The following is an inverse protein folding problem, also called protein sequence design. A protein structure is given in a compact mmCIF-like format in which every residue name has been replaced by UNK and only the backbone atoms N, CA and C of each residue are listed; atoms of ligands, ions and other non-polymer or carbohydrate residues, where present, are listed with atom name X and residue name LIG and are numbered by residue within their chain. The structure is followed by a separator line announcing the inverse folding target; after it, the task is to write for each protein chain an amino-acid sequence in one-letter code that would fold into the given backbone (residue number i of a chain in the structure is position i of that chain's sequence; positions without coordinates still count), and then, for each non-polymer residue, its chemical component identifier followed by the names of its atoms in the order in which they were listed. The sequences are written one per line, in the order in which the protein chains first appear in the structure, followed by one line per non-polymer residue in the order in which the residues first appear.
data_IF_820097593059
#
_entry.id   IF_820097593059
#
_cell.length_a   1.000
_cell.length_b   1.000
_cell.length_c   1.000
_cell.angle_alpha   90.00
_cell.angle_beta   90.00
_cell.angle_gamma   90.00
#
_symmetry.space_group_name_H-M   'P 1'
#
loop_
_entity.id
_entity.type
_entity.pdbx_description
1 polymer ?
#
# COMPACT_ATOMS: atom_id res chain seq x y z
N UNK A 1 27.64 5.66 76.50
CA UNK A 1 26.13 6.04 75.86
C UNK A 1 26.91 5.54 73.98
N UNK A 2 26.19 4.78 73.60
CA UNK A 2 26.23 3.77 72.20
C UNK A 2 26.28 4.72 71.17
N UNK A 3 27.77 4.90 70.04
CA UNK A 3 27.88 5.39 68.92
C UNK A 3 27.72 3.58 68.06
N UNK A 4 26.81 3.53 66.98
CA UNK A 4 26.57 2.68 66.49
C UNK A 4 27.47 3.48 64.90
N UNK A 5 28.44 2.14 64.74
CA UNK A 5 29.22 2.12 63.84
C UNK A 5 28.75 1.26 62.37
N UNK A 6 28.27 2.18 61.23
CA UNK A 6 27.35 1.40 60.44
C UNK A 6 28.88 1.16 59.34
N UNK A 7 28.82 -0.22 59.48
CA UNK A 7 29.75 -1.10 58.42
C UNK A 7 28.49 -1.02 57.01
N UNK A 8 29.23 -0.61 56.08
CA UNK A 8 28.64 -0.23 54.23
C UNK A 8 29.02 -1.81 53.97
N UNK A 9 28.32 -2.54 53.65
CA UNK A 9 28.40 -3.79 52.48
C UNK A 9 27.99 -3.26 51.39
N UNK A 10 29.72 -3.61 50.83
CA UNK A 10 29.54 -3.23 49.32
C UNK A 10 28.73 -4.34 48.11
N UNK A 11 28.05 -3.71 47.87
CA UNK A 11 27.09 -5.09 46.64
C UNK A 11 28.36 -4.92 45.60
N UNK A 12 28.60 -5.46 45.41
CA UNK A 12 29.34 -6.42 43.85
C UNK A 12 28.41 -6.43 43.26
N UNK A 13 28.29 -5.52 41.98
CA UNK A 13 27.55 -5.78 40.91
C UNK A 13 27.88 -6.29 39.73
N UNK A 14 27.91 -7.67 39.54
CA UNK A 14 27.88 -8.37 38.36
C UNK A 14 27.64 -8.05 37.65
N UNK A 15 28.11 -7.41 36.42
CA UNK A 15 27.42 -6.69 35.59
C UNK A 15 27.75 -8.15 34.57
N UNK A 16 26.83 -8.95 34.71
CA UNK A 16 26.29 -9.85 33.26
C UNK A 16 26.32 -8.93 32.01
N UNK A 17 27.33 -9.06 31.37
CA UNK A 17 27.51 -8.50 29.71
C UNK A 17 27.06 -10.07 29.04
N UNK A 18 25.62 -9.16 29.01
CA UNK A 18 24.75 -10.58 27.92
C UNK A 18 25.30 -9.92 26.57
N UNK A 19 26.59 -10.70 25.73
CA UNK A 19 26.91 -10.44 24.50
C UNK A 19 25.50 -10.74 23.69
N UNK A 20 24.91 -9.28 22.53
CA UNK A 20 23.72 -9.35 22.04
C UNK A 20 24.25 -10.97 21.23
N UNK A 21 23.01 -11.66 21.04
CA UNK A 21 22.93 -12.79 19.85
C UNK A 21 23.90 -12.51 18.96
N UNK A 22 25.01 -13.20 18.69
CA UNK A 22 25.87 -13.13 17.56
C UNK A 22 24.68 -13.14 16.71
N UNK A 23 24.86 -12.11 15.50
CA UNK A 23 24.13 -12.23 14.36
C UNK A 23 24.25 -14.16 13.81
N UNK A 24 23.41 -14.60 13.80
CA UNK A 24 23.62 -16.16 12.52
C UNK A 24 24.34 -15.56 11.70
N UNK A 25 24.52 -16.65 11.39
CA UNK A 25 25.95 -16.52 9.80
C UNK A 25 24.35 -17.22 9.22
N UNK A 26 23.98 -16.53 8.75
CA UNK A 26 22.94 -16.89 7.40
C UNK A 26 23.30 -17.43 6.51
N UNK A 27 23.65 -19.23 6.84
CA UNK A 27 23.40 -20.32 5.52
C UNK A 27 22.62 -19.54 4.60
N UNK A 28 23.17 -19.67 3.15
CA UNK A 28 22.63 -19.04 2.17
C UNK A 28 21.51 -19.81 1.45
N UNK A 29 20.74 -20.60 2.10
CA UNK A 29 20.22 -22.16 1.42
C UNK A 29 18.84 -22.28 2.12
N UNK A 30 18.24 -21.16 3.36
CA UNK A 30 17.39 -21.68 3.92
C UNK A 30 15.91 -21.38 3.28
N UNK A 31 15.97 -20.06 2.34
CA UNK A 31 14.64 -19.65 1.26
C UNK A 31 13.92 -20.77 0.36
N UNK A 32 15.56 -21.63 -0.11
CA UNK A 32 15.22 -22.27 -1.35
C UNK A 32 14.55 -23.77 -0.80
N UNK A 33 14.94 -23.76 0.53
CA UNK A 33 14.04 -25.35 1.11
C UNK A 33 12.89 -25.09 1.39
N UNK A 34 11.92 -25.15 0.44
CA UNK A 34 10.79 -25.36 0.33
C UNK A 34 9.45 -24.39 -0.81
N UNK A 35 10.64 -24.35 -2.21
CA UNK A 35 10.15 -24.13 -3.26
C UNK A 35 9.86 -25.05 -4.07
N UNK A 36 8.75 -25.12 -4.96
CA UNK A 36 8.29 -26.00 -5.48
C UNK A 36 8.78 -25.76 -6.97
N UNK A 37 9.38 -23.96 -7.25
CA UNK A 37 9.68 -24.42 -8.48
C UNK A 37 10.72 -23.11 -8.47
N UNK A 38 11.79 -22.73 -8.93
CA UNK A 38 13.18 -21.92 -9.23
C UNK A 38 13.43 -21.24 -10.32
N UNK A 39 12.95 -20.22 -10.25
CA UNK A 39 12.89 -19.40 -11.57
C UNK A 39 14.70 -18.82 -11.82
N UNK A 40 15.58 -19.13 -12.73
CA UNK A 40 16.76 -19.47 -12.81
C UNK A 40 17.48 -18.86 -14.27
N UNK A 41 16.62 -18.40 -15.37
CA UNK A 41 16.95 -17.63 -16.16
C UNK A 41 15.89 -16.50 -16.42
N UNK A 42 15.90 -15.41 -16.90
CA UNK A 42 15.65 -13.85 -16.81
C UNK A 42 15.13 -14.16 -18.68
N UNK A 43 14.66 -15.61 -19.47
CA UNK A 43 14.36 -15.32 -20.91
C UNK A 43 12.88 -15.65 -20.38
N UNK A 44 11.95 -15.18 -21.77
CA UNK A 44 10.82 -15.50 -21.79
C UNK A 44 10.12 -15.90 -23.41
N UNK A 45 11.39 -17.06 -23.44
CA UNK A 45 10.52 -17.80 -24.93
C UNK A 45 8.88 -18.07 -25.18
N UNK A 46 7.94 -18.14 -23.88
CA UNK A 46 6.50 -18.48 -24.78
C UNK A 46 6.52 -20.01 -24.64
N UNK A 47 7.43 -20.94 -24.23
CA UNK A 47 7.23 -22.24 -24.43
C UNK A 47 8.04 -22.95 -23.70
N UNK A 48 8.13 -23.94 -22.95
CA UNK A 48 8.94 -24.86 -22.58
C UNK A 48 8.80 -25.61 -21.26
N UNK A 49 9.62 -25.95 -20.41
CA UNK A 49 9.43 -26.91 -19.13
C UNK A 49 10.48 -25.85 -18.03
N UNK A 50 9.49 -25.34 -16.58
CA UNK A 50 10.67 -25.66 -15.70
C UNK A 50 11.40 -26.70 -15.47
N UNK A 51 12.90 -26.46 -15.55
CA UNK A 51 13.91 -27.27 -14.89
C UNK A 51 15.31 -26.89 -14.40
N UNK A 52 15.76 -27.49 -13.55
CA UNK A 52 17.50 -27.30 -13.81
C UNK A 52 18.42 -26.74 -14.26
N UNK A 53 18.10 -27.44 -16.25
CA UNK A 53 18.32 -26.28 -17.00
C UNK A 53 18.20 -25.18 -17.11
N UNK A 54 16.92 -24.93 -17.24
CA UNK A 54 16.30 -23.88 -17.45
C UNK A 54 14.90 -23.47 -17.15
N UNK A 55 14.50 -22.69 -16.10
CA UNK A 55 13.43 -22.43 -15.88
C UNK A 55 12.86 -20.83 -15.66
N UNK A 56 12.11 -20.60 -16.63
CA UNK A 56 12.03 -18.79 -16.72
C UNK A 56 10.58 -19.10 -16.20
N UNK A 57 10.05 -17.63 -15.38
CA UNK A 57 8.96 -17.32 -14.84
C UNK A 57 7.50 -17.63 -15.43
N UNK A 58 7.20 -17.87 -16.71
CA UNK A 58 6.47 -17.94 -17.35
C UNK A 58 6.52 -19.95 -17.33
N UNK A 59 7.36 -20.29 -17.31
CA UNK A 59 7.26 -21.26 -17.25
C UNK A 59 6.83 -22.68 -15.81
N UNK A 60 7.68 -21.37 -14.73
CA UNK A 60 7.19 -21.73 -13.41
C UNK A 60 5.80 -21.63 -12.99
N UNK A 61 4.82 -20.69 -13.41
CA UNK A 61 3.81 -20.07 -13.48
C UNK A 61 2.91 -21.22 -13.78
N UNK A 62 3.14 -21.59 -15.37
CA UNK A 62 2.61 -22.41 -15.99
C UNK A 62 2.49 -23.86 -14.99
N UNK A 63 3.87 -24.79 -14.43
CA UNK A 63 3.71 -25.67 -13.64
C UNK A 63 3.17 -25.60 -12.70
N UNK A 64 2.95 -24.58 -11.95
CA UNK A 64 2.42 -24.05 -10.70
C UNK A 64 1.04 -24.18 -11.04
N UNK A 65 0.05 -23.82 -12.22
CA UNK A 65 -0.56 -24.21 -12.74
C UNK A 65 -1.76 -25.30 -12.78
N UNK A 66 -0.60 -26.35 -12.84
CA UNK A 66 -1.33 -27.66 -13.87
C UNK A 66 -0.89 -28.70 -12.14
N UNK A 67 -0.19 -28.27 -11.27
CA UNK A 67 0.28 -29.51 -10.59
C UNK A 67 -0.83 -29.72 -9.73
N UNK A 68 -1.72 -28.62 -9.11
CA UNK A 68 -2.95 -29.30 -8.45
C UNK A 68 -2.43 -29.05 -6.80
N UNK A 69 -1.42 -28.28 -6.40
CA UNK A 69 -1.20 -28.00 -5.22
C UNK A 69 -0.49 -26.82 -5.03
N UNK A 70 -0.86 -26.23 -3.63
CA UNK A 70 0.14 -24.66 -3.81
C UNK A 70 1.21 -24.84 -3.41
N UNK A 71 1.70 -23.82 -4.55
CA UNK A 71 2.98 -23.87 -4.83
C UNK A 71 4.01 -22.47 -4.14
N UNK A 72 5.41 -22.57 -4.56
CA UNK A 72 6.34 -21.30 -4.31
C UNK A 72 6.76 -21.41 -5.15
N UNK A 73 6.75 -20.32 -6.35
CA UNK A 73 7.35 -20.11 -7.11
C UNK A 73 8.67 -18.63 -6.30
N UNK A 74 10.08 -19.21 -6.22
CA UNK A 74 11.06 -19.01 -5.38
C UNK A 74 12.18 -18.47 -7.08
N UNK A 75 12.85 -17.57 -6.75
CA UNK A 75 14.27 -17.02 -7.88
C UNK A 75 15.75 -16.85 -7.30
N UNK A 76 16.17 -17.53 -8.11
CA UNK A 76 17.79 -18.00 -8.14
C UNK A 76 18.49 -17.42 -9.36
N UNK A 77 17.88 -16.59 -10.50
CA UNK A 77 18.95 -16.34 -11.38
C UNK A 77 20.38 -16.05 -11.51
N UNK A 78 21.22 -16.82 -12.26
CA UNK A 78 22.41 -16.26 -11.54
C UNK A 78 23.43 -14.95 -12.22
N UNK A 79 24.37 -14.15 -11.73
CA UNK A 79 24.40 -13.15 -12.16
C UNK A 79 25.53 -13.55 -13.67
N UNK A 80 25.39 -14.52 -14.38
CA UNK A 80 25.92 -14.50 -15.88
C UNK A 80 24.82 -14.94 -16.64
N UNK A 81 23.76 -14.59 -15.96
CA UNK A 81 22.38 -14.52 -16.74
C UNK A 81 22.76 -13.33 -17.21
N UNK A 82 22.24 -13.23 -18.84
CA UNK A 82 22.00 -12.30 -20.10
C UNK A 82 21.00 -10.94 -19.38
N UNK A 83 20.24 -11.07 -18.66
CA UNK A 83 18.87 -10.49 -17.79
C UNK A 83 19.79 -9.25 -16.89
N UNK A 84 21.01 -10.17 -16.25
CA UNK A 84 21.94 -9.21 -14.88
C UNK A 84 22.17 -7.86 -15.36
N UNK A 85 22.33 -6.80 -15.07
CA UNK A 85 22.61 -5.67 -14.71
C UNK A 85 23.56 -5.44 -13.72
N UNK A 86 24.91 -5.21 -14.08
CA UNK A 86 25.85 -5.12 -13.07
C UNK A 86 26.04 -4.29 -12.29
N UNK A 87 25.31 -2.91 -13.38
CA UNK A 87 25.50 -1.61 -12.23
C UNK A 87 24.58 -0.78 -11.71
N UNK A 88 23.28 -2.02 -11.72
CA UNK A 88 22.28 -1.60 -10.85
C UNK A 88 21.86 -2.55 -9.71
N UNK A 89 22.39 -3.93 -10.27
CA UNK A 89 22.32 -5.13 -9.23
C UNK A 89 20.97 -5.93 -9.90
N UNK A 90 20.28 -6.00 -10.79
CA UNK A 90 18.97 -6.11 -11.41
C UNK A 90 18.72 -7.15 -12.15
N UNK A 91 18.31 -7.97 -12.08
CA UNK A 91 17.94 -9.06 -13.18
C UNK A 91 16.40 -8.83 -14.22
N UNK A 92 16.44 -8.46 -15.19
CA UNK A 92 15.15 -7.99 -15.57
C UNK A 92 14.52 -8.91 -16.86
N UNK A 93 13.62 -9.53 -16.59
CA UNK A 93 12.98 -10.13 -17.69
C UNK A 93 12.12 -9.18 -18.33
N UNK A 94 12.60 -9.74 -19.56
CA UNK A 94 11.39 -8.70 -20.69
C UNK A 94 10.62 -9.48 -21.15
N UNK A 95 9.64 -9.01 -20.97
CA UNK A 95 7.90 -10.18 -21.41
C UNK A 95 8.00 -10.29 -22.99
N UNK A 96 7.81 -11.36 -23.96
CA UNK A 96 7.25 -11.35 -25.00
C UNK A 96 5.86 -11.55 -24.97
N UNK A 97 5.05 -11.66 -24.18
CA UNK A 97 3.57 -11.99 -24.50
C UNK A 97 3.65 -11.53 -22.63
N UNK A 98 2.27 -11.27 -22.56
CA UNK A 98 1.70 -11.30 -21.26
C UNK A 98 1.89 -12.23 -19.90
N UNK A 99 2.15 -12.81 -18.98
CA UNK A 99 2.33 -13.64 -18.31
C UNK A 99 1.10 -14.29 -18.53
N UNK A 100 1.06 -16.18 -18.15
CA UNK A 100 -0.19 -17.03 -18.08
C UNK A 100 -0.75 -16.00 -16.51
N UNK A 101 -1.80 -16.03 -16.51
CA UNK A 101 -2.71 -16.06 -15.51
C UNK A 101 -2.39 -16.99 -14.43
N UNK A 102 -2.27 -16.43 -13.13
CA UNK A 102 -2.08 -17.37 -11.41
C UNK A 102 -2.83 -17.48 -11.29
N UNK A 103 -3.66 -19.09 -11.91
CA UNK A 103 -4.53 -19.79 -11.51
C UNK A 103 -4.49 -20.90 -9.92
N UNK A 104 -3.97 -21.39 -9.73
CA UNK A 104 -3.92 -21.84 -8.73
C UNK A 104 -3.76 -21.25 -7.41
N UNK A 105 -4.90 -21.46 -6.61
CA UNK A 105 -4.88 -20.79 -5.40
C UNK A 105 -3.85 -21.48 -4.17
N UNK A 106 -3.26 -20.54 -3.58
CA UNK A 106 -2.04 -20.55 -2.56
C UNK A 106 -0.61 -20.26 -3.35
N UNK A 107 -0.49 -20.14 -4.76
CA UNK A 107 0.46 -19.82 -4.96
C UNK A 107 1.28 -18.27 -4.69
N UNK A 108 2.87 -18.85 -4.07
CA UNK A 108 3.42 -17.70 -3.92
C UNK A 108 4.44 -17.67 -4.99
N UNK A 109 4.80 -16.37 -5.39
CA UNK A 109 5.42 -15.60 -6.49
C UNK A 109 6.93 -14.58 -5.73
N UNK A 110 7.87 -15.25 -5.07
CA UNK A 110 8.99 -14.79 -4.11
C UNK A 110 9.94 -13.96 -4.55
N UNK A 111 9.78 -12.85 -5.29
CA UNK A 111 11.10 -12.25 -5.10
C UNK A 111 12.06 -11.99 -4.59
N UNK A 112 11.35 -11.83 -3.15
CA UNK A 112 12.54 -11.50 -2.04
C UNK A 112 13.59 -12.63 -2.31
N UNK A 113 13.49 -14.01 -2.73
CA UNK A 113 14.40 -15.21 -2.83
C UNK A 113 15.48 -14.57 -3.34
N UNK A 114 15.62 -14.24 -4.42
CA UNK A 114 16.71 -13.72 -4.82
C UNK A 114 17.79 -13.11 -4.32
N UNK A 115 17.32 -11.95 -3.67
CA UNK A 115 17.89 -10.95 -2.76
C UNK A 115 18.72 -12.32 -1.35
N UNK A 116 17.39 -13.02 -1.00
CA UNK A 116 18.01 -14.57 -0.05
C UNK A 116 19.05 -15.08 -0.36
N UNK A 117 19.39 -15.71 -1.52
CA UNK A 117 19.95 -16.02 -2.02
C UNK A 117 21.11 -15.57 -2.58
N UNK A 118 21.05 -14.59 -3.46
CA UNK A 118 22.57 -13.94 -3.92
C UNK A 118 23.04 -12.92 -2.98
N UNK A 119 22.44 -12.47 -1.77
CA UNK A 119 22.21 -11.38 -1.12
C UNK A 119 21.85 -10.32 -1.66
N UNK A 120 22.10 -8.99 -0.93
CA UNK A 120 21.25 -7.42 -1.18
C UNK A 120 22.22 -7.21 -2.33
N UNK A 121 21.94 -7.19 -4.02
CA UNK A 121 22.73 -6.78 -4.89
C UNK A 121 21.67 -5.02 -5.40
N UNK A 122 21.11 -5.17 -5.04
CA UNK A 122 20.27 -3.83 -5.31
C UNK A 122 19.50 -3.05 -4.06
N UNK A 123 20.14 -2.38 -2.89
CA UNK A 123 19.53 -1.84 -1.72
C UNK A 123 18.68 -1.01 -2.09
N UNK A 124 18.19 -0.51 -2.99
CA UNK A 124 17.01 0.23 -2.96
C UNK A 124 15.40 0.28 -3.49
N UNK A 125 15.56 -1.84 -3.56
CA UNK A 125 14.15 -1.92 -4.22
C UNK A 125 14.02 -3.25 -4.67
N UNK A 126 13.55 -3.91 -5.00
CA UNK A 126 13.47 -5.46 -5.77
C UNK A 126 14.93 -5.70 -6.71
N UNK A 127 15.01 -6.91 -6.52
CA UNK A 127 16.28 -7.37 -7.62
C UNK A 127 15.66 -7.90 -8.96
N UNK A 128 14.45 -8.82 -9.09
CA UNK A 128 13.83 -8.83 -10.29
C UNK A 128 12.67 -8.24 -10.97
N UNK A 129 12.95 -7.33 -11.90
CA UNK A 129 12.58 -6.76 -13.03
C UNK A 129 11.57 -7.18 -13.85
N UNK A 130 10.32 -7.27 -13.45
CA UNK A 130 9.40 -7.85 -14.99
C UNK A 130 9.12 -6.74 -15.57
N UNK A 131 9.03 -6.41 -16.90
CA UNK A 131 9.59 -5.53 -17.72
C UNK A 131 8.27 -5.83 -19.12
N UNK A 132 7.52 -5.32 -19.42
CA UNK A 132 6.27 -5.45 -20.07
C UNK A 132 6.51 -4.90 -21.31
N UNK A 133 7.89 -3.68 -21.33
CA UNK A 133 7.99 -2.69 -22.58
C UNK A 133 7.75 -3.18 -23.84
N UNK A 134 7.92 -4.60 -23.99
CA UNK A 134 7.51 -5.06 -25.26
C UNK A 134 6.21 -5.39 -26.07
N UNK A 135 5.46 -5.47 -25.25
CA UNK A 135 4.29 -6.09 -24.86
C UNK A 135 3.15 -5.35 -26.34
N UNK A 136 2.49 -5.65 -26.83
CA UNK A 136 1.46 -4.93 -27.75
C UNK A 136 0.47 -3.75 -27.11
N UNK A 137 0.04 -2.92 -27.53
CA UNK A 137 -0.81 -1.23 -26.61
C UNK A 137 -2.16 -2.65 -26.40
N UNK A 138 -2.20 -2.18 -25.36
CA UNK A 138 -3.37 -2.64 -24.42
C UNK A 138 -3.07 -3.80 -23.76
N UNK A 139 -1.90 -4.41 -23.86
CA UNK A 139 -1.67 -6.19 -23.37
C UNK A 139 -1.48 -5.09 -21.31
N UNK A 140 -1.78 -6.35 -20.25
CA UNK A 140 -1.54 -6.25 -19.12
C UNK A 140 -0.59 -6.98 -18.97
N UNK A 141 0.37 -6.64 -18.15
CA UNK A 141 1.60 -7.80 -17.54
C UNK A 141 0.82 -9.35 -17.16
N UNK A 142 0.14 -8.76 -16.18
CA UNK A 142 -0.27 -10.01 -15.26
C UNK A 142 -1.76 -10.25 -14.98
N UNK A 143 -2.18 -10.83 -15.01
CA UNK A 143 -3.35 -11.60 -14.16
C UNK A 143 -3.15 -12.39 -12.61
N UNK A 144 -4.05 -11.97 -11.54
CA UNK A 144 -3.81 -12.54 -10.42
C UNK A 144 -4.91 -13.06 -9.85
N UNK A 145 -4.98 -14.27 -10.06
CA UNK A 145 -5.99 -15.33 -9.03
C UNK A 145 -6.77 -15.19 -7.78
N UNK A 146 -6.64 -15.98 -6.93
CA UNK A 146 -6.65 -16.11 -5.92
C UNK A 146 -5.55 -16.87 -5.08
N UNK A 147 -6.37 -16.39 -3.73
CA UNK A 147 -5.26 -16.58 -2.54
C UNK A 147 -3.62 -17.00 -3.16
N UNK A 148 -3.38 -15.53 -4.05
CA UNK A 148 -1.66 -15.36 -4.61
C UNK A 148 -0.51 -14.71 -3.42
N UNK A 149 -0.01 -14.96 -3.12
CA UNK A 149 1.46 -13.97 -2.83
C UNK A 149 2.24 -13.17 -4.10
N UNK A 150 1.88 -12.21 -4.21
CA UNK A 150 3.23 -11.41 -5.01
C UNK A 150 4.07 -10.34 -3.82
N UNK A 151 5.55 -11.03 -3.87
CA UNK A 151 5.92 -10.45 -2.59
C UNK A 151 7.29 -9.68 -3.61
N UNK A 152 8.27 -8.69 -3.95
CA UNK A 152 9.24 -7.70 -3.84
C UNK A 152 9.76 -8.31 -5.32
N UNK A 153 8.75 -7.73 -6.15
CA UNK A 153 8.91 -7.73 -7.91
C UNK A 153 8.86 -6.19 -8.59
N UNK A 154 9.57 -5.52 -9.33
CA UNK A 154 9.59 -4.84 -10.16
C UNK A 154 8.61 -4.90 -11.11
N UNK A 155 7.45 -4.40 -11.65
CA UNK A 155 6.67 -4.76 -12.89
C UNK A 155 6.17 -3.48 -13.46
N UNK A 156 7.20 -3.36 -14.70
CA UNK A 156 6.99 -1.64 -15.05
C UNK A 156 7.09 -1.57 -16.93
N UNK A 157 6.60 -1.06 -17.33
CA UNK A 157 6.48 -1.13 -18.93
C UNK A 157 5.23 -1.47 -19.36
N UNK A 158 4.46 -2.27 -18.92
CA UNK A 158 2.87 -2.46 -19.29
C UNK A 158 2.18 -1.61 -20.05
N UNK A 159 1.84 -1.50 -20.79
CA UNK A 159 1.05 -0.92 -21.36
C UNK A 159 -0.30 -0.53 -21.61
N UNK A 160 -0.89 -1.56 -20.58
CA UNK A 160 -2.38 -1.41 -19.47
C UNK A 160 -2.37 -1.53 -18.37
N UNK A 161 -2.60 -2.77 -17.98
CA UNK A 161 -2.31 -2.95 -16.07
C UNK A 161 -1.20 -3.34 -15.56
N UNK A 162 -0.17 -2.61 -14.68
CA UNK A 162 0.44 -3.47 -14.14
C UNK A 162 -0.09 -4.87 -13.72
N UNK A 163 -0.68 -4.96 -12.60
CA UNK A 163 -1.29 -6.08 -12.02
C UNK A 163 -3.11 -5.68 -12.26
N UNK A 164 -3.64 -6.97 -12.84
CA UNK A 164 -4.64 -7.00 -12.84
C UNK A 164 -5.33 -8.35 -12.08
N UNK A 165 -6.22 -8.30 -10.97
CA UNK A 165 -6.47 -8.69 -9.82
C UNK A 165 -7.78 -9.32 -10.01
N UNK A 166 -8.25 -10.25 -10.37
CA UNK A 166 -9.90 -10.84 -10.34
C UNK A 166 -10.06 -12.12 -9.38
N UNK A 167 -9.36 -12.20 -8.39
CA UNK A 167 -9.74 -13.42 -7.46
C UNK A 167 -9.73 -13.04 -6.22
N UNK A 168 -9.76 -13.24 -5.01
CA UNK A 168 -9.76 -13.14 -3.71
C UNK A 168 -8.62 -13.48 -2.95
N UNK A 169 -8.41 -13.00 -1.38
CA UNK A 169 -7.64 -13.54 -0.42
C UNK A 169 -5.72 -13.01 -1.07
N UNK A 170 -5.73 -12.46 -2.15
CA UNK A 170 -4.37 -12.16 -2.65
C UNK A 170 -3.76 -11.20 -1.30
N UNK A 171 -2.36 -11.36 -1.22
CA UNK A 171 -1.26 -10.77 -0.89
C UNK A 171 -0.10 -9.82 -1.97
N UNK A 172 -0.68 -8.79 -1.77
CA UNK A 172 0.76 -7.60 -2.68
C UNK A 172 1.88 -7.06 -1.76
N UNK A 173 2.57 -7.36 -1.66
CA UNK A 173 3.44 -6.97 -1.08
C UNK A 173 5.18 -6.10 -1.46
N UNK A 174 5.48 -5.22 -0.83
CA UNK A 174 7.05 -5.08 -1.21
C UNK A 174 6.79 -4.45 -2.74
N UNK A 175 6.14 -4.53 -3.81
CA UNK A 175 6.41 -4.33 -4.81
C UNK A 175 6.47 -2.88 -5.37
N UNK A 176 6.97 -2.96 -6.89
CA UNK A 176 7.72 -1.34 -7.30
C UNK A 176 6.84 -1.70 -8.33
N UNK A 177 5.78 -0.96 -8.44
CA UNK A 177 4.89 -0.81 -9.68
C UNK A 177 4.69 0.42 -10.60
N UNK A 178 5.54 0.17 -12.04
CA UNK A 178 5.34 1.65 -12.83
C UNK A 178 6.53 2.21 -12.76
N UNK A 179 7.25 1.90 -11.72
CA UNK A 179 8.76 2.77 -11.29
C UNK A 179 9.83 1.28 -12.09
N UNK A 180 11.11 2.24 -12.19
CA UNK A 180 12.48 1.48 -12.16
C UNK A 180 12.43 0.69 -10.59
N UNK A 181 13.55 -0.16 -10.88
CA UNK A 181 13.66 -1.02 -9.76
C UNK A 181 14.61 0.03 -8.70
N UNK A 182 14.83 0.62 -9.07
CA UNK A 182 15.46 1.43 -7.70
C UNK A 182 14.30 2.27 -7.22
N UNK A 183 13.24 2.54 -7.63
CA UNK A 183 12.19 3.36 -7.40
C UNK A 183 11.69 4.63 -7.42
N UNK A 184 12.72 5.06 -8.15
CA UNK A 184 13.23 6.82 -8.43
C UNK A 184 13.06 7.11 -9.63
N UNK A 185 12.48 6.51 -10.77
CA UNK A 185 12.05 7.49 -12.03
C UNK A 185 10.83 6.31 -12.69
N UNK A 186 10.02 6.82 -13.19
CA UNK A 186 8.64 6.37 -13.85
C UNK A 186 9.26 5.73 -14.74
N UNK A 187 8.67 4.81 -15.22
CA UNK A 187 8.47 3.53 -16.62
C UNK A 187 7.38 3.77 -17.18
N UNK A 188 6.58 5.27 -17.42
CA UNK A 188 4.91 5.86 -17.41
C UNK A 188 4.17 4.69 -18.69
N UNK A 189 2.89 4.64 -18.04
CA UNK A 189 2.12 3.90 -18.99
C UNK A 189 0.91 4.43 -18.50
N UNK A 190 -0.39 3.87 -19.53
CA UNK A 190 -1.50 4.38 -19.63
C UNK A 190 -2.78 4.41 -19.08
N UNK A 191 -2.34 3.16 -18.23
CA UNK A 191 -3.67 2.65 -17.54
C UNK A 191 -3.14 2.33 -15.60
N UNK A 192 -3.97 1.85 -14.66
CA UNK A 192 -3.72 2.05 -13.60
C UNK A 192 -2.54 0.96 -13.03
N UNK A 193 -1.83 1.15 -12.14
CA UNK A 193 -0.64 0.12 -11.50
C UNK A 193 -1.17 -0.86 -11.17
N UNK A 194 -2.34 -1.09 -10.07
CA UNK A 194 -3.06 -2.20 -9.85
C UNK A 194 -4.70 -2.10 -9.97
N UNK A 195 -5.20 -3.25 -10.93
CA UNK A 195 -6.67 -2.93 -11.04
C UNK A 195 -7.24 -4.46 -10.42
N UNK A 196 -7.84 -3.96 -9.07
CA UNK A 196 -8.81 -4.69 -8.65
C UNK A 196 -10.23 -4.84 -9.21
N UNK A 197 -10.19 -5.60 -9.92
CA UNK A 197 -11.48 -6.40 -11.30
C UNK A 197 -13.26 -6.55 -10.47
N UNK A 198 -13.81 -6.78 -11.41
CA UNK A 198 -14.67 -6.87 -10.54
C UNK A 198 -15.33 -8.65 -9.96
N UNK A 199 -15.42 -8.50 -8.43
CA UNK A 199 -15.71 -9.38 -7.53
C UNK A 199 -14.11 -10.14 -7.09
N UNK A 200 -13.22 -9.18 -6.97
CA UNK A 200 -12.17 -9.35 -6.14
C UNK A 200 -12.44 -9.06 -4.39
N UNK A 201 -12.12 -9.71 -3.60
CA UNK A 201 -12.12 -9.87 -2.56
C UNK A 201 -11.51 -10.05 -1.43
N UNK A 202 -11.71 -9.42 -0.32
CA UNK A 202 -10.90 -9.60 0.84
C UNK A 202 -9.22 -9.97 0.39
N UNK A 203 -8.77 -8.73 -0.73
CA UNK A 203 -7.00 -9.00 -1.20
C UNK A 203 -6.52 -7.71 -0.47
N UNK A 204 -5.32 -7.77 -0.30
CA UNK A 204 -4.47 -7.20 1.02
C UNK A 204 -3.43 -6.31 0.51
N UNK A 205 -3.36 -5.10 -0.46
CA UNK A 205 -2.38 -4.65 -0.67
C UNK A 205 -1.05 -4.12 0.18
N UNK A 206 -0.11 -4.06 0.48
CA UNK A 206 0.69 -3.57 1.22
C UNK A 206 0.63 -4.22 2.69
N UNK A 207 1.31 -3.49 3.85
CA UNK A 207 1.32 -3.87 4.65
C UNK A 207 1.78 -3.28 5.84
N UNK A 208 1.90 -3.60 7.20
CA UNK A 208 1.73 -3.12 8.37
C UNK A 208 3.66 -2.53 8.73
N UNK A 209 4.41 -3.48 7.90
CA UNK A 209 6.23 -3.41 7.61
C UNK A 209 6.49 -2.35 6.67
N UNK A 210 8.02 -1.63 6.90
CA UNK A 210 7.65 -0.89 5.95
C UNK A 210 8.36 -1.55 4.65
N UNK A 211 9.04 -3.16 4.58
CA UNK A 211 9.57 -3.84 3.86
C UNK A 211 8.23 -5.06 2.50
N UNK A 212 6.93 -4.36 3.55
CA UNK A 212 5.67 -5.00 3.16
C UNK A 212 5.19 -3.69 2.01
N UNK A 213 5.39 -2.74 1.78
CA UNK A 213 5.25 -1.00 1.15
C UNK A 213 5.67 -1.31 0.12
N UNK A 214 4.46 -1.51 -1.11
CA UNK A 214 4.26 -1.17 -2.45
C UNK A 214 4.45 0.54 -2.75
N UNK A 215 5.69 0.44 -3.80
CA UNK A 215 5.98 1.65 -4.33
C UNK A 215 4.89 1.83 -6.09
N UNK A 216 3.70 2.33 -6.22
CA UNK A 216 2.94 2.63 -7.33
C UNK A 216 2.38 3.93 -7.87
N UNK A 217 3.90 4.50 -8.78
CA UNK A 217 4.09 5.53 -9.24
C UNK A 217 4.36 5.49 -10.91
N UNK A 218 3.73 6.65 -11.41
CA UNK A 218 4.60 6.98 -12.85
C UNK A 218 3.52 6.09 -14.09
N UNK A 219 2.13 6.05 -13.29
CA UNK A 219 1.16 5.21 -14.30
C UNK A 219 0.12 6.19 -14.02
N UNK A 220 -1.15 5.62 -15.35
CA UNK A 220 -2.17 6.70 -15.42
C UNK A 220 -3.18 6.42 -14.11
N UNK A 221 -3.19 5.76 -13.52
CA UNK A 221 -3.49 5.48 -12.10
C UNK A 221 -2.82 5.04 -11.01
N UNK A 222 -3.04 5.13 -9.93
CA UNK A 222 -2.52 3.97 -8.78
C UNK A 222 -2.73 2.73 -8.77
N UNK A 223 -3.75 2.78 -8.08
CA UNK A 223 -4.74 1.50 -7.28
C UNK A 223 -6.33 1.92 -8.16
N UNK A 224 -6.88 0.96 -8.64
CA UNK A 224 -8.13 0.91 -8.82
C UNK A 224 -9.08 -0.07 -8.32
N UNK A 225 -10.39 0.18 -7.54
CA UNK A 225 -11.07 -1.00 -7.35
C UNK A 225 -12.50 -1.03 -7.78
N UNK A 226 -12.95 -1.69 -8.32
CA UNK A 226 -13.53 -1.92 -9.62
C UNK A 226 -14.78 -2.53 -9.09
N UNK A 227 -16.41 -2.28 -9.63
CA UNK A 227 -17.16 -3.38 -9.77
C UNK A 227 -17.96 -3.73 -8.51
N UNK A 228 -19.31 -4.17 -8.54
CA UNK A 228 -20.07 -4.18 -7.35
C UNK A 228 -20.07 -5.35 -6.42
N UNK A 229 -19.39 -6.45 -6.84
CA UNK A 229 -18.76 -7.57 -5.64
C UNK A 229 -17.57 -7.21 -5.37
N UNK A 230 -16.77 -6.10 -5.87
CA UNK A 230 -14.84 -5.82 -5.34
C UNK A 230 -15.36 -5.44 -4.09
N UNK A 231 -14.93 -6.25 -2.61
CA UNK A 231 -15.13 -6.03 -1.18
C UNK A 231 -14.05 -6.28 -0.16
N UNK A 232 -14.46 -5.50 0.88
CA UNK A 232 -13.37 -5.84 1.99
C UNK A 232 -11.77 -6.14 1.44
N UNK A 233 -11.31 -5.29 0.63
CA UNK A 233 -9.99 -4.80 0.25
C UNK A 233 -9.23 -3.99 1.03
N UNK A 234 -8.18 -4.01 1.47
CA UNK A 234 -7.55 -3.30 2.26
C UNK A 234 -5.88 -3.26 1.34
N UNK A 235 -6.00 -1.60 1.54
CA UNK A 235 -4.41 -1.08 0.86
C UNK A 235 -4.15 0.08 2.10
N UNK A 236 -2.84 -0.36 2.23
CA UNK A 236 -2.05 -0.19 3.45
C UNK A 236 -1.02 0.09 3.45
N UNK A 237 -0.36 1.21 4.07
CA UNK A 237 0.88 1.17 3.98
C UNK A 237 2.15 1.43 2.84
N UNK A 238 1.54 1.88 1.82
CA UNK A 238 1.89 1.76 -0.05
C UNK A 238 2.50 3.16 0.37
N UNK A 239 3.16 3.53 -0.37
CA UNK A 239 3.45 4.62 -1.32
C UNK A 239 3.15 4.82 -2.64
N UNK A 240 2.20 6.07 -3.26
CA UNK A 240 1.18 5.92 -4.10
C UNK A 240 1.49 7.31 -4.62
N UNK A 241 2.41 7.74 -5.99
CA UNK A 241 2.73 8.52 -6.51
C UNK A 241 3.73 9.20 -6.17
N UNK A 242 4.86 9.17 -5.02
CA UNK A 242 5.96 9.03 -4.28
C UNK A 242 7.52 8.22 -5.14
N UNK A 243 8.74 8.69 -5.20
CA UNK A 243 9.25 7.77 -5.26
C UNK A 243 9.65 6.62 -3.88
N UNK A 244 9.90 5.51 -3.87
CA UNK A 244 10.67 5.22 -2.55
C UNK A 244 10.62 5.48 -1.76
N UNK A 245 11.12 6.79 -0.98
CA UNK A 245 11.02 7.16 -0.26
C UNK A 245 10.29 8.03 0.27
N UNK A 246 8.78 8.21 -0.23
CA UNK A 246 8.09 8.86 0.00
C UNK A 246 7.76 10.20 0.32
N UNK A 247 8.99 10.72 0.04
CA UNK A 247 9.50 12.15 -0.52
C UNK A 247 9.53 13.08 -1.83
N UNK A 248 9.95 12.10 -2.89
CA UNK A 248 9.93 13.10 -4.44
C UNK A 248 8.88 12.55 -5.45
N UNK A 249 8.58 13.93 -5.99
CA UNK A 249 7.34 12.94 -6.80
C UNK A 249 7.68 12.36 -8.05
N UNK A 250 7.23 11.61 -8.01
CA UNK A 250 6.40 10.01 -8.90
C UNK A 250 5.61 10.11 -9.60
N UNK A 251 4.34 11.28 -9.79
CA UNK A 251 2.85 11.31 -10.21
C UNK A 251 2.62 10.28 -10.39
N UNK A 252 1.16 9.56 -10.74
CA UNK A 252 0.27 9.12 -11.68
C UNK A 252 -0.22 9.99 -11.95
N UNK A 253 -0.48 9.59 -13.40
CA UNK A 253 -1.21 10.74 -14.37
C UNK A 253 -2.59 11.31 -13.96
N UNK A 254 -3.39 10.07 -13.09
CA UNK A 254 -4.75 10.15 -12.65
C UNK A 254 -4.86 10.12 -11.43
N UNK A 255 -5.48 9.36 -10.54
CA UNK A 255 -6.00 9.45 -8.91
C UNK A 255 -4.88 8.75 -8.73
N UNK A 256 -4.30 8.88 -7.58
CA UNK A 256 -3.73 7.79 -6.56
C UNK A 256 -4.63 6.46 -6.41
N UNK A 257 -5.96 6.65 -5.94
CA UNK A 257 -6.60 5.38 -5.42
C UNK A 257 -8.07 5.64 -5.88
N UNK A 258 -8.34 4.98 -6.39
CA UNK A 258 -10.20 5.45 -7.34
C UNK A 258 -11.04 3.79 -6.70
N UNK A 259 -12.06 4.28 -6.13
CA UNK A 259 -13.34 2.68 -5.80
C UNK A 259 -14.53 3.54 -6.26
N UNK A 260 -15.25 2.61 -7.57
CA UNK A 260 -15.99 2.95 -8.34
C UNK A 260 -16.97 1.45 -8.92
N UNK A 261 -18.08 2.08 -9.25
CA UNK A 261 -19.14 1.01 -9.85
C UNK A 261 -19.52 0.04 -8.66
N UNK A 262 -20.04 0.60 -7.76
CA UNK A 262 -20.61 -0.36 -6.32
C UNK A 262 -19.64 -1.14 -5.86
N UNK A 263 -18.13 -0.98 -5.78
CA UNK A 263 -17.22 -1.44 -4.51
C UNK A 263 -17.76 -1.12 -3.35
N UNK A 264 -17.38 -1.76 -2.66
CA UNK A 264 -18.37 -1.46 -1.05
C UNK A 264 -17.45 -2.09 -0.12
N UNK A 265 -17.42 -1.75 1.04
CA UNK A 265 -16.48 -2.48 2.64
C UNK A 265 -15.04 -2.35 2.10
N UNK A 266 -14.51 -1.81 1.28
CA UNK A 266 -12.84 -1.11 1.38
C UNK A 266 -12.25 -0.56 2.06
N UNK A 267 -10.65 -0.84 2.70
CA UNK A 267 -10.25 -0.37 3.49
C UNK A 267 -9.34 0.40 3.16
N UNK A 268 -9.07 1.76 3.27
CA UNK A 268 -7.89 2.92 2.44
C UNK A 268 -7.15 3.20 3.99
N UNK A 269 -6.24 2.25 4.40
CA UNK A 269 -5.86 2.63 5.45
C UNK A 269 -5.10 1.32 5.96
N UNK A 270 -4.18 1.60 7.25
CA UNK A 270 -3.62 3.26 7.83
C UNK A 270 -2.27 3.21 6.60
N UNK A 271 -1.71 4.18 7.14
CA UNK A 271 -0.57 4.30 6.73
C UNK A 271 0.43 4.66 5.18
N UNK A 272 -1.15 5.16 4.33
CA UNK A 272 -0.43 4.86 3.01
C UNK A 272 -0.11 6.41 3.09
N UNK A 273 1.36 6.53 1.83
CA UNK A 273 1.41 8.16 1.68
C UNK A 273 1.07 7.91 0.01
N UNK A 274 -0.12 9.08 -0.23
CA UNK A 274 -0.69 9.46 -1.13
C UNK A 274 -0.77 10.89 -1.86
N UNK A 275 0.25 11.10 -2.71
CA UNK A 275 1.19 12.02 -3.19
C UNK A 275 1.29 12.67 -4.60
N UNK A 276 1.19 13.96 -4.84
CA UNK A 276 2.03 14.32 -6.05
C UNK A 276 1.20 13.52 -7.31
N UNK A 277 -0.25 13.01 -7.61
CA UNK A 277 -0.98 12.55 -8.61
C UNK A 277 -1.60 13.93 -9.03
N UNK A 278 -2.07 13.69 -10.35
CA UNK A 278 -2.34 14.47 -11.36
C UNK A 278 -3.54 14.20 -11.22
N UNK A 279 -4.40 13.53 -10.52
CA UNK A 279 -5.86 13.56 -9.91
C UNK A 279 -6.05 13.82 -8.33
N UNK A 280 -6.87 13.36 -7.92
CA UNK A 280 -6.98 13.27 -6.46
C UNK A 280 -5.83 12.23 -5.66
N UNK A 281 -6.18 12.40 -4.50
CA UNK A 281 -5.45 11.16 -3.64
C UNK A 281 -6.18 10.29 -3.43
N UNK A 282 -7.83 10.25 -3.44
CA UNK A 282 -8.32 8.95 -3.11
C UNK A 282 -9.55 9.72 -3.73
N UNK A 283 -9.99 9.03 -5.06
CA UNK A 283 -11.37 9.36 -5.62
C UNK A 283 -12.50 8.03 -5.36
N UNK A 284 -13.73 8.60 -4.63
CA UNK A 284 -14.57 7.35 -4.44
C UNK A 284 -16.19 7.69 -5.60
N UNK A 285 -16.32 7.14 -6.41
CA UNK A 285 -17.76 7.21 -6.98
C UNK A 285 -18.40 6.31 -7.66
N UNK A 286 -19.56 6.84 -7.07
CA UNK A 286 -20.99 6.25 -8.05
C UNK A 286 -22.21 5.98 -6.39
N UNK A 287 -23.49 5.75 -6.55
CA UNK A 287 -24.45 6.20 -5.53
C UNK A 287 -24.07 4.59 -4.84
N UNK A 288 -24.00 3.19 -5.55
CA UNK A 288 -23.84 2.71 -4.89
C UNK A 288 -22.21 2.06 -3.73
N UNK A 289 -21.48 2.84 -4.40
CA UNK A 289 -19.96 2.69 -4.42
C UNK A 289 -19.84 3.21 -2.41
N UNK A 290 -20.16 2.18 -1.51
CA UNK A 290 -20.51 2.75 -0.27
C UNK A 290 -19.90 2.07 0.53
N UNK A 291 -19.49 2.34 2.17
CA UNK A 291 -19.42 1.18 3.34
C UNK A 291 -17.63 2.07 2.96
N UNK A 292 -16.94 2.51 2.05
CA UNK A 292 -15.55 2.70 1.94
C UNK A 292 -14.84 3.46 2.88
N UNK A 293 -14.01 3.15 3.74
CA UNK A 293 -13.25 3.60 4.94
C UNK A 293 -11.98 4.26 4.31
N UNK A 294 -11.41 5.28 4.27
CA UNK A 294 -10.00 6.16 4.46
C UNK A 294 -9.82 6.52 5.37
N UNK A 295 -8.65 5.77 6.26
CA UNK A 295 -8.45 6.46 7.38
C UNK A 295 -7.04 6.14 7.61
N UNK A 296 -6.43 7.61 8.14
CA UNK A 296 -4.93 7.19 8.75
C UNK A 296 -3.79 7.05 7.81
N UNK A 297 -4.18 7.70 6.61
CA UNK A 297 -3.20 8.18 5.29
C UNK A 297 -2.49 9.83 5.50
N UNK A 298 -1.48 9.79 4.92
CA UNK A 298 -0.37 10.34 4.68
C UNK A 298 -1.66 10.95 2.93
N UNK A 299 -1.80 11.70 3.25
CA UNK A 299 -2.45 12.40 1.56
C UNK A 299 -2.32 13.86 1.33
N UNK A 300 -1.42 14.35 0.57
CA UNK A 300 -0.88 15.58 -0.32
C UNK A 300 -0.26 15.73 -1.25
N UNK A 301 -0.35 16.75 -1.72
CA UNK A 301 0.65 17.75 -3.05
C UNK A 301 0.06 17.02 -3.87
N UNK A 302 -1.48 16.49 -4.15
CA UNK A 302 -2.10 15.63 -5.24
C UNK A 302 -3.01 17.13 -6.28
N UNK A 303 -2.64 17.07 -7.38
CA UNK A 303 -3.29 18.29 -8.48
C UNK A 303 -4.60 18.22 -7.96
N UNK A 304 -5.64 17.30 -7.88
CA UNK A 304 -6.82 17.31 -7.12
C UNK A 304 -7.10 17.58 -5.59
N UNK A 305 -8.18 17.33 -5.26
CA UNK A 305 -8.44 16.94 -3.61
C UNK A 305 -8.01 15.78 -3.20
N UNK A 306 -7.70 15.75 -1.42
CA UNK A 306 -6.95 15.04 -0.90
C UNK A 306 -8.05 13.72 -1.29
N UNK A 307 -9.22 13.70 -0.83
CA UNK A 307 -10.46 12.91 -0.66
C UNK A 307 -11.76 13.76 -1.64
N UNK A 308 -11.66 12.37 -2.51
CA UNK A 308 -13.05 12.96 -3.28
C UNK A 308 -14.35 12.30 -3.39
N UNK A 309 -15.46 12.31 -3.03
CA UNK A 309 -16.42 11.82 -2.88
C UNK A 309 -17.54 12.35 -4.46
N UNK A 310 -17.97 11.62 -5.32
CA UNK A 310 -18.79 11.70 -6.49
C UNK A 310 -20.18 10.96 -6.47
N UNK A 311 -21.11 11.40 -7.27
CA UNK A 311 -22.49 10.70 -7.75
C UNK A 311 -23.17 9.98 -6.27
N UNK A 312 -22.96 10.33 -5.20
CA UNK A 312 -23.88 9.53 -4.22
C UNK A 312 -22.48 8.65 -3.47
N UNK A 313 -21.30 8.86 -3.76
CA UNK A 313 -20.24 7.66 -2.93
C UNK A 313 -19.92 8.00 -1.28
N UNK A 314 -20.23 6.96 -0.72
CA UNK A 314 -19.87 6.87 1.07
C UNK A 314 -21.60 7.62 1.13
N UNK A 315 -22.60 7.53 0.54
CA UNK A 315 -24.20 7.92 0.78
C UNK A 315 -23.87 9.32 0.63
N UNK A 316 -23.02 10.32 0.24
CA UNK A 316 -22.70 11.57 -0.02
C UNK A 316 -21.93 11.91 1.48
N UNK A 317 -21.40 10.99 2.74
CA UNK A 317 -21.27 11.68 3.89
C UNK A 317 -20.21 12.88 4.33
N UNK A 318 -21.26 14.21 4.87
CA UNK A 318 -20.80 15.55 4.60
C UNK A 318 -19.36 15.96 4.94
N UNK A 319 -18.28 16.49 4.58
CA UNK A 319 -17.59 16.65 5.30
C UNK A 319 -17.50 17.47 6.84
N UNK A 320 -16.84 17.36 8.03
CA UNK A 320 -16.82 18.47 8.84
C UNK A 320 -17.22 19.82 8.09
N UNK A 321 -17.72 20.69 8.92
CA UNK A 321 -17.80 21.96 8.65
C UNK A 321 -17.77 23.06 9.55
N UNK A 322 -18.37 24.27 9.46
CA UNK A 322 -18.35 25.48 10.19
C UNK A 322 -16.90 25.55 11.63
N UNK A 323 -16.36 25.28 10.65
CA UNK A 323 -14.72 24.93 11.96
C UNK A 323 -14.47 26.56 12.57
N UNK A 324 -15.37 26.46 13.75
CA UNK A 324 -14.77 27.87 14.45
C UNK A 324 -13.80 27.71 15.48
N UNK A 325 -12.63 28.40 15.91
CA UNK A 325 -11.96 28.57 16.83
C UNK A 325 -12.26 29.16 17.96
N UNK A 326 -13.02 28.86 19.03
CA UNK A 326 -13.35 29.19 20.50
C UNK A 326 -12.86 28.38 21.42
N UNK A 327 -12.69 29.26 22.97
CA UNK A 327 -11.61 28.91 23.89
C UNK A 327 -13.13 28.44 24.82
N UNK A 328 -14.03 27.94 24.64
CA UNK A 328 -14.84 27.16 25.59
C UNK A 328 -15.85 26.28 25.10
N UNK A 329 -15.66 25.20 26.24
CA UNK A 329 -16.57 24.03 25.84
C UNK A 329 -17.85 24.10 25.45
N UNK A 330 -18.61 23.30 24.79
CA UNK A 330 -20.12 22.85 23.91
C UNK A 330 -20.38 21.56 23.87
N UNK A 331 -21.34 21.34 24.16
CA UNK A 331 -22.52 20.00 23.91
C UNK A 331 -23.85 20.45 23.07
N UNK A 332 -23.75 19.34 22.10
CA UNK A 332 -25.60 19.50 21.39
C UNK A 332 -25.20 17.21 20.62
N UNK A 333 -26.73 17.34 20.58
CA UNK A 333 -26.97 15.90 20.46
C UNK A 333 -27.89 15.95 19.14
N UNK A 334 -27.72 14.93 17.98
CA UNK A 334 -27.93 14.23 17.62
C UNK A 334 -27.49 12.44 17.16
N UNK A 335 -28.61 11.67 16.55
CA UNK A 335 -28.32 10.15 16.43
C UNK A 335 -27.44 9.74 15.28
N UNK A 336 -26.36 8.65 16.15
CA UNK A 336 -25.25 8.05 15.05
C UNK A 336 -24.15 8.27 16.20
N UNK A 337 -23.27 7.33 15.60
CA UNK A 337 -21.84 6.99 16.23
C UNK A 337 -21.27 7.39 15.06
N UNK A 338 -20.10 8.31 15.00
CA UNK A 338 -18.86 8.80 13.90
C UNK A 338 -17.51 8.70 14.71
N UNK A 339 -16.66 8.34 13.85
CA UNK A 339 -15.13 8.00 14.19
C UNK A 339 -15.01 9.38 13.47
N UNK A 340 -14.08 10.20 14.28
CA UNK A 340 -13.18 11.44 13.41
C UNK A 340 -11.85 11.41 13.05
N UNK A 341 -11.15 11.68 12.35
CA UNK A 341 -9.47 11.65 12.30
C UNK A 341 -9.48 13.21 11.89
N UNK A 342 -8.28 13.76 12.66
CA UNK A 342 -7.73 15.16 12.34
C UNK A 342 -6.02 14.99 11.65
N UNK A 343 -6.56 15.59 10.75
CA UNK A 343 -4.67 15.79 9.69
C UNK A 343 -4.22 17.06 10.01
N UNK A 344 -2.96 17.37 10.08
CA UNK A 344 -2.30 18.76 9.97
C UNK A 344 -1.27 18.89 8.09
N UNK A 345 -1.60 19.72 7.67
CA UNK A 345 -0.91 20.01 6.18
C UNK A 345 -0.16 21.73 6.36
N UNK A 346 0.18 21.80 4.85
CA UNK A 346 0.51 23.51 4.73
C UNK A 346 -1.04 23.37 3.55
N UNK A 347 -1.54 22.57 2.90
CA UNK A 347 -2.59 22.51 2.30
C UNK A 347 -4.17 21.85 2.98
N UNK A 348 -4.91 21.58 2.01
CA UNK A 348 -6.21 21.25 2.73
C UNK A 348 -6.23 19.10 2.13
N UNK A 349 -5.39 18.54 2.64
CA UNK A 349 -5.11 17.14 1.69
C UNK A 349 -4.97 16.44 2.80
N UNK A 350 -4.24 16.57 3.82
CA UNK A 350 -4.54 16.14 5.10
C UNK A 350 -3.32 15.03 4.79
N UNK A 351 -1.89 15.74 5.11
CA UNK A 351 -0.83 14.89 5.31
C UNK A 351 -0.14 14.06 6.64
N UNK A 352 -0.54 14.61 7.55
CA UNK A 352 -0.56 14.33 8.73
C UNK A 352 -0.83 14.12 9.98
N UNK A 353 -1.66 12.65 10.17
CA UNK A 353 -2.53 12.32 11.30
C UNK A 353 -2.01 12.68 12.61
N UNK A 354 -2.82 13.49 13.24
CA UNK A 354 -2.49 14.28 14.45
C UNK A 354 -3.20 12.81 15.61
N UNK A 355 -4.91 12.59 15.69
CA UNK A 355 -5.68 11.99 16.41
C UNK A 355 -6.21 11.38 15.44
N UNK A 356 -7.51 10.31 16.31
CA UNK A 356 -8.83 10.04 15.84
C UNK A 356 -9.47 9.97 17.39
N UNK A 357 -11.15 10.65 16.97
CA UNK A 357 -11.91 10.13 18.32
C UNK A 357 -13.32 9.61 17.94
N UNK A 358 -13.89 9.30 18.93
CA UNK A 358 -14.87 8.53 18.70
C UNK A 358 -16.20 9.80 19.29
N UNK A 359 -17.49 9.89 18.81
CA UNK A 359 -18.41 10.41 19.50
C UNK A 359 -19.71 9.40 19.37
N UNK A 360 -20.37 9.93 20.35
CA UNK A 360 -21.84 9.14 20.72
C UNK A 360 -22.73 9.98 20.22
N UNK A 361 -22.35 11.26 19.95
CA UNK A 361 -23.33 12.86 19.50
C UNK A 361 -22.50 13.76 18.94
N UNK A 362 -23.17 14.13 18.04
CA UNK A 362 -22.32 14.76 16.88
C UNK A 362 -22.00 16.49 16.92
N UNK A 363 -20.98 16.44 18.02
CA UNK A 363 -20.53 17.96 18.11
C UNK A 363 -19.31 17.09 19.36
N UNK A 364 -18.04 17.08 18.70
CA UNK A 364 -16.44 16.86 19.02
C UNK A 364 -16.09 18.41 19.28
N UNK A 365 -15.33 18.57 20.98
CA UNK A 365 -14.43 19.51 21.11
C UNK A 365 -12.87 18.93 21.51
N UNK A 366 -12.26 19.48 19.46
CA UNK A 366 -10.59 19.58 19.96
C UNK A 366 -9.89 19.93 21.29
N UNK A 367 -9.26 19.82 21.88
CA UNK A 367 -8.32 20.26 23.23
C UNK A 367 -7.08 19.61 22.74
N UNK A 368 -6.29 19.68 21.93
CA UNK A 368 -4.64 19.25 22.34
C UNK A 368 -4.25 20.26 23.98
N UNK A 369 -4.30 19.37 24.53
CA UNK A 369 -3.95 20.14 26.17
C UNK A 369 -2.72 20.71 25.82
N UNK A 370 -1.63 20.18 25.04
CA UNK A 370 -0.52 20.88 24.97
C UNK A 370 0.14 20.80 23.55
N UNK A 371 -0.31 20.44 22.17
CA UNK A 371 0.56 20.30 21.06
C UNK A 371 -0.01 21.33 19.70
N UNK A 372 0.86 22.26 20.12
CA UNK A 372 1.68 22.61 18.37
C UNK A 372 0.81 21.92 17.52
N UNK A 373 -0.13 21.71 16.45
CA UNK A 373 0.00 20.92 15.28
C UNK A 373 1.17 21.26 14.64
N UNK A 374 1.45 20.14 13.98
CA UNK A 374 2.70 20.34 12.89
C UNK A 374 2.78 20.89 11.82
N UNK A 375 1.87 20.98 11.55
CA UNK A 375 1.90 22.43 10.52
C UNK A 375 0.66 23.71 10.43
N UNK A 376 0.51 24.07 9.58
CA UNK A 376 -0.20 25.37 9.83
C UNK A 376 -1.63 25.59 9.84
N UNK A 377 -2.02 23.99 9.25
CA UNK A 377 -3.70 23.93 8.86
C UNK A 377 -4.00 23.00 8.92
N UNK A 378 -5.70 22.60 9.69
CA UNK A 378 -6.06 21.20 10.04
C UNK A 378 -6.91 20.94 8.84
N UNK A 379 -7.39 20.15 8.56
CA UNK A 379 -8.45 19.19 7.97
C UNK A 379 -9.14 17.88 8.78
N UNK A 380 -9.71 17.71 8.65
CA UNK A 380 -11.08 16.61 8.91
C UNK A 380 -11.39 15.91 8.29
N UNK A 381 -11.56 14.46 8.27
CA UNK A 381 -12.64 13.27 8.13
C UNK A 381 -13.74 13.14 9.31
N UNK A 382 -14.90 12.39 8.54
CA UNK A 382 -15.10 11.76 9.86
C UNK A 382 -16.13 10.29 8.42
N UNK A 383 -15.87 9.44 9.71
CA UNK A 383 -16.36 7.76 9.15
C UNK A 383 -17.81 7.39 9.89
N UNK A 384 -18.58 7.04 9.32
CA UNK A 384 -20.09 6.26 10.05
C UNK A 384 -19.85 4.90 10.59
N UNK A 385 -20.82 4.87 11.22
CA UNK A 385 -20.75 3.09 11.51
C UNK A 385 -21.30 2.59 10.85
N UNK A 386 -21.37 2.70 9.12
CA UNK A 386 -21.20 1.64 8.18
C UNK A 386 -20.34 1.85 7.47
N UNK A 387 -19.38 2.43 8.13
CA UNK A 387 -17.77 2.77 7.29
C UNK A 387 -17.54 3.57 5.91
N UNK A 388 -18.34 4.31 6.18
CA UNK A 388 -18.37 5.42 4.91
C UNK A 388 -17.99 6.65 5.31
N UNK A 389 -16.58 7.08 4.82
CA UNK A 389 -15.85 8.25 4.89
C UNK A 389 -16.04 9.17 4.15
N UNK A 390 -15.84 10.83 4.88
CA UNK A 390 -16.36 11.82 4.04
C UNK A 390 -15.06 12.00 3.73
N UNK A 391 -15.02 13.56 2.47
CA UNK A 391 -14.19 14.53 2.04
C UNK A 391 -13.66 14.96 3.23
N UNK A 392 -12.47 15.63 2.97
CA UNK A 392 -11.67 16.48 4.06
C UNK A 392 -12.58 17.82 4.19
N UNK A 393 -12.79 18.50 5.55
CA UNK A 393 -13.34 19.49 5.71
C UNK A 393 -12.25 20.29 4.94
N UNK A 394 -12.42 21.49 4.83
CA UNK A 394 -11.91 22.85 4.45
C UNK A 394 -10.70 22.68 5.44
N UNK A 395 -9.68 23.67 5.12
CA UNK A 395 -8.54 23.81 5.60
C UNK A 395 -9.02 24.90 6.62
N UNK A 396 -8.20 24.81 8.06
CA UNK A 396 -8.45 25.68 9.45
C UNK A 396 -7.44 25.96 9.74
N UNK A 397 -6.66 27.21 10.45
CA UNK A 397 -5.55 27.49 10.90
C UNK A 397 -5.10 26.88 11.82
N UNK A 398 -4.31 26.27 12.09
CA UNK A 398 -3.22 25.79 13.40
C UNK A 398 -3.49 26.69 14.68
N UNK A 399 -4.37 26.27 15.71
CA UNK A 399 -4.80 26.90 17.09
C UNK A 399 -5.90 26.09 17.23
N UNK A 400 -6.12 26.65 18.59
CA UNK A 400 -7.28 25.88 19.38
C UNK A 400 -8.48 26.10 18.76
N UNK A 401 -9.34 24.86 18.58
CA UNK A 401 -9.94 24.94 17.28
C UNK A 401 -11.45 24.11 17.82
N UNK A 402 -12.60 24.46 17.60
CA UNK A 402 -13.79 23.89 17.87
C UNK A 402 -14.67 23.24 16.26
N UNK A 403 -14.32 22.01 16.26
CA UNK A 403 -15.07 21.00 14.92
C UNK A 403 -16.63 21.06 15.37
N UNK A 404 -17.11 21.47 14.58
CA UNK A 404 -18.77 21.31 13.79
C UNK A 404 -18.62 19.80 13.31
N UNK A 405 -18.59 19.12 13.85
CA UNK A 405 -18.77 17.49 12.95
C UNK A 405 -20.21 17.37 12.42
N UNK A 406 -20.63 16.87 11.06
CA UNK A 406 -21.68 16.91 10.64
C UNK A 406 -22.55 15.95 11.78
N UNK A 407 -23.72 16.98 12.01
CA UNK A 407 -25.11 15.61 12.51
C UNK A 407 -25.62 14.83 11.48
N UNK A 408 -25.56 13.65 11.20
CA UNK A 408 -25.97 12.51 10.69
C UNK A 408 -27.31 13.26 10.41
N UNK A 409 -27.88 13.92 9.55
CA UNK A 409 -29.03 13.89 8.94
C UNK A 409 -29.75 12.50 8.33
N UNK A 410 -29.44 11.08 9.01
CA UNK A 410 -30.57 10.29 8.54
C UNK A 410 -31.99 11.28 8.10
N UNK A 411 -32.66 10.66 6.95
CA UNK A 411 -34.05 11.61 6.50
C UNK A 411 -34.06 11.43 4.89
N UNK A 412 -33.39 10.64 4.17
CA UNK A 412 -34.04 10.26 3.00
C UNK A 412 -33.78 8.94 2.84
#
# INVERSE_FOLDING_TARGET
MRKRVLTVTGLVLILCLVAPPTSAVREPNRFLQGADYVVNSTADPGIGTCDETECTLREAITAANGDGKVSNIAFDIPASDGGYNSSTGVWTIYLASALPALTEEGTGVMGSTQTGNRGDTNPYGPEIEISGQSLSPGAICWWIGSNTTIDRLTINGCPAYGLQVHGDDNTIVGNYIGTDATGSSDVSTSYNGILLGPGAENNTIGGPNEEDRNVISGMGGGICIFGSASSANVIRGNYIGTDRTGTQPLGNDGSGISIQDGAHDNTVGPNNVIAYNGGHGVSIGGSETIYNTVTQNSIHSNVGKGITLSDGANGNLAAPYDLVAICSAGSASSGGSLTWEAFSDFDEEGRFFESTGGTASGLFAFFPADVLFRYPYVTLTVTDASGNTSEFSAAVPSGCLFVYLPLSMKGY
#
